data_IF_976887161396
#
_entry.id   IF_976887161396
#
_cell.length_a   1.000
_cell.length_b   1.000
_cell.length_c   1.000
_cell.angle_alpha   90.00
_cell.angle_beta   90.00
_cell.angle_gamma   90.00
#
_symmetry.space_group_name_H-M   'P 1'
#
loop_
_entity.id
_entity.type
_entity.pdbx_description
1 polymer ?
#
# COMPACT_ATOMS: atom_id res chain seq x y z
N UNK A 1 -4.37 -14.66 21.34
CA UNK A 1 -4.99 -15.22 20.12
C UNK A 1 -6.05 -14.14 19.00
N UNK A 2 -7.62 -13.96 19.86
CA UNK A 2 -8.45 -13.17 19.71
C UNK A 2 -8.06 -12.10 18.80
N UNK A 3 -7.11 -11.01 19.09
CA UNK A 3 -7.59 -10.05 18.37
C UNK A 3 -6.19 -9.73 16.78
N UNK A 4 -5.64 -11.22 17.33
CA UNK A 4 -4.59 -11.02 15.58
C UNK A 4 -5.70 -12.05 14.90
N UNK A 5 -6.92 -12.67 15.55
CA UNK A 5 -7.98 -13.38 14.43
C UNK A 5 -9.12 -11.86 14.01
N UNK A 6 -9.02 -11.69 14.85
CA UNK A 6 -9.66 -10.26 14.70
C UNK A 6 -9.10 -9.67 13.52
N UNK A 7 -7.72 -8.98 13.33
CA UNK A 7 -6.86 -8.29 12.49
C UNK A 7 -6.88 -9.55 11.14
N UNK A 8 -6.87 -10.42 10.92
CA UNK A 8 -7.20 -11.32 10.00
C UNK A 8 -8.06 -11.33 8.99
N UNK A 9 -9.51 -11.58 10.12
CA UNK A 9 -11.12 -11.17 9.70
C UNK A 9 -11.03 -9.99 9.08
N UNK A 10 -10.65 -8.96 9.79
CA UNK A 10 -10.59 -7.34 9.09
C UNK A 10 -9.93 -7.12 7.73
N UNK A 11 -8.49 -8.09 7.70
CA UNK A 11 -8.20 -7.95 6.52
C UNK A 11 -8.02 -8.99 5.77
N UNK A 12 -9.67 -9.49 5.27
CA UNK A 12 -9.64 -10.79 4.77
C UNK A 12 -8.98 -11.86 4.53
N UNK A 13 -7.85 -12.34 5.39
CA UNK A 13 -7.05 -13.37 5.63
C UNK A 13 -7.81 -14.79 6.33
N UNK A 14 -9.05 -14.60 6.68
CA UNK A 14 -9.17 -15.42 7.27
C UNK A 14 -10.23 -15.75 6.48
N UNK A 15 -10.95 -14.99 5.87
CA UNK A 15 -12.50 -15.32 5.41
C UNK A 15 -11.78 -14.61 3.64
N UNK A 16 -11.85 -14.95 2.74
CA UNK A 16 -11.89 -14.38 1.66
C UNK A 16 -12.74 -13.15 1.06
N UNK A 17 -12.35 -12.13 -0.08
CA UNK A 17 -13.46 -11.49 -0.55
C UNK A 17 -13.66 -12.08 -2.03
N UNK A 18 -14.87 -11.88 -2.29
CA UNK A 18 -15.64 -12.16 -2.94
C UNK A 18 -14.91 -11.34 -4.91
N UNK A 19 -14.52 -10.57 -4.60
CA UNK A 19 -14.05 -9.75 -5.69
C UNK A 19 -13.36 -8.66 -5.32
N UNK A 20 -12.83 -7.96 -6.41
CA UNK A 20 -11.82 -6.87 -6.26
C UNK A 20 -12.56 -5.69 -5.41
N UNK A 21 -13.95 -5.14 -5.94
CA UNK A 21 -15.05 -4.37 -4.99
C UNK A 21 -14.72 -4.51 -3.62
N UNK A 22 -15.32 -5.52 -3.37
CA UNK A 22 -15.44 -6.10 -2.26
C UNK A 22 -14.32 -6.06 -1.77
N UNK A 23 -13.12 -6.66 -2.19
CA UNK A 23 -11.77 -6.18 -1.44
C UNK A 23 -11.43 -4.93 -0.69
N UNK A 24 -11.55 -4.12 -1.92
CA UNK A 24 -11.34 -2.59 -1.52
C UNK A 24 -12.26 -1.62 -0.41
N UNK A 25 -13.53 -2.31 -0.68
CA UNK A 25 -14.28 -1.67 0.57
C UNK A 25 -13.92 -2.34 1.82
N UNK A 26 -13.38 -3.06 1.80
CA UNK A 26 -12.81 -3.85 3.22
C UNK A 26 -11.62 -3.23 3.62
N UNK A 27 -10.51 -3.68 2.54
CA UNK A 27 -9.02 -3.16 3.36
C UNK A 27 -8.73 -1.71 3.02
N UNK A 28 -9.58 -0.92 2.23
CA UNK A 28 -9.50 0.30 1.71
C UNK A 28 -8.33 0.43 0.43
N UNK A 29 -7.19 -0.37 0.69
CA UNK A 29 -6.05 0.17 -0.42
C UNK A 29 -5.36 -0.70 -0.17
N UNK A 30 -4.48 -0.95 -1.06
CA UNK A 30 -3.14 -2.10 -1.29
C UNK A 30 -1.55 -0.73 -1.54
N UNK A 31 -0.96 -0.65 -0.23
CA UNK A 31 0.10 -0.32 -0.98
C UNK A 31 0.83 -1.19 -2.47
N UNK A 32 1.35 0.01 -3.57
CA UNK A 32 1.55 -0.46 -5.00
C UNK A 32 2.56 0.39 -5.36
N UNK A 33 3.63 0.38 -4.52
CA UNK A 33 5.06 1.03 -5.27
C UNK A 33 5.38 -0.03 -5.57
N UNK A 34 5.29 -1.70 -5.64
CA UNK A 34 5.45 -2.85 -6.21
C UNK A 34 4.63 -3.33 -6.61
N UNK A 35 4.01 -3.36 -8.17
CA UNK A 35 2.90 -3.76 -8.26
C UNK A 35 2.59 -5.68 -8.22
N UNK A 36 3.77 -6.44 -8.40
CA UNK A 36 3.71 -7.48 -8.36
C UNK A 36 3.50 -7.64 -6.67
N UNK A 37 4.32 -7.02 -5.82
CA UNK A 37 3.79 -7.17 -4.20
C UNK A 37 2.00 -7.10 -3.84
N UNK A 38 1.40 -5.45 -4.56
CA UNK A 38 0.01 -5.17 -4.46
C UNK A 38 -0.54 -6.63 -5.26
N UNK A 39 -0.26 -7.23 -6.07
CA UNK A 39 -0.97 -8.44 -6.65
C UNK A 39 -1.11 -9.85 -6.09
N UNK A 40 -0.27 -9.99 -5.07
CA UNK A 40 0.33 -11.00 -4.21
C UNK A 40 -0.77 -10.52 -2.67
N UNK A 41 -0.62 -9.51 -2.67
CA UNK A 41 -1.65 -9.17 -1.22
C UNK A 41 -2.79 -9.10 -1.76
N UNK A 42 -3.84 -8.85 -2.86
CA UNK A 42 -4.70 -9.09 -3.47
C UNK A 42 -5.35 -10.68 -3.41
N UNK A 43 -4.29 -11.86 -4.02
CA UNK A 43 -4.24 -12.99 -3.99
C UNK A 43 -4.38 -13.77 -2.29
N UNK A 44 -3.70 -13.12 -1.51
CA UNK A 44 -3.93 -13.62 0.08
C UNK A 44 -5.09 -13.42 0.62
N UNK A 45 -5.91 -12.87 -0.07
CA UNK A 45 -7.33 -12.02 0.06
C UNK A 45 -8.62 -12.76 -0.90
N UNK A 46 -8.17 -13.11 -1.82
CA UNK A 46 -9.03 -14.48 -2.59
C UNK A 46 -8.80 -13.82 -3.73
N UNK A 47 -8.27 -12.97 -4.35
CA UNK A 47 -8.90 -12.21 -5.44
C UNK A 47 -7.74 -12.40 -6.40
N UNK A 48 -8.04 -13.21 -7.49
CA UNK A 48 -6.92 -13.01 -8.32
C UNK A 48 -6.59 -11.89 -9.55
N UNK A 49 -7.16 -10.97 -9.88
CA UNK A 49 -7.11 -9.68 -10.79
C UNK A 49 -7.28 -8.65 -10.18
N UNK A 50 -6.66 -7.59 -10.67
CA UNK A 50 -6.93 -5.91 -10.26
C UNK A 50 -7.90 -4.94 -11.71
N UNK A 51 -8.35 -6.29 -12.15
CA UNK A 51 -8.77 -5.59 -13.01
C UNK A 51 -10.14 -4.66 -12.27
N UNK A 52 -10.60 -3.45 -12.55
CA UNK A 52 -11.99 -2.75 -12.03
C UNK A 52 -11.57 -1.36 -12.21
N UNK A 53 -12.48 -0.47 -11.48
CA UNK A 53 -11.84 1.08 -11.67
C UNK A 53 -10.91 1.63 -10.50
N UNK A 54 -9.65 0.74 -10.69
CA UNK A 54 -8.63 0.98 -9.39
C UNK A 54 -8.06 1.97 -10.12
N UNK A 55 -7.24 3.35 -9.24
CA UNK A 55 -6.39 4.00 -9.44
C UNK A 55 -5.11 3.91 -8.41
N UNK A 56 -4.19 4.02 -9.25
CA UNK A 56 -2.49 3.83 -8.32
C UNK A 56 -2.56 5.15 -8.52
N UNK A 57 -2.26 6.12 -7.09
CA UNK A 57 -1.60 7.20 -6.92
C UNK A 57 -1.21 7.69 -5.42
N UNK A 58 -0.17 8.52 -5.08
CA UNK A 58 -0.20 8.90 -3.87
C UNK A 58 -1.07 9.01 -3.27
N UNK A 59 -1.26 8.21 -1.56
CA UNK A 59 -2.10 8.52 -0.54
C UNK A 59 -1.17 8.48 0.56
N UNK A 60 -1.38 7.28 1.38
CA UNK A 60 -1.08 7.14 3.05
C UNK A 60 0.46 7.18 2.90
N UNK A 61 0.87 7.91 3.62
CA UNK A 61 2.41 8.30 4.30
C UNK A 61 3.18 8.86 3.21
N UNK A 62 2.48 9.23 1.88
CA UNK A 62 3.14 9.95 0.85
C UNK A 62 3.48 8.95 -0.45
N UNK A 63 3.02 7.45 -0.48
CA UNK A 63 3.37 6.17 -1.01
C UNK A 63 2.45 5.94 -2.45
N UNK A 64 2.56 5.14 -3.01
CA UNK A 64 1.80 4.91 -3.89
C UNK A 64 1.11 3.88 -3.90
N UNK A 65 -0.61 3.98 -3.90
CA UNK A 65 -1.48 3.19 -3.43
C UNK A 65 -1.94 2.41 -4.78
N UNK A 66 -2.91 1.60 -4.44
CA UNK A 66 -4.07 1.38 -5.10
C UNK A 66 -5.57 1.47 -4.75
N UNK A 67 -6.23 2.33 -5.08
CA UNK A 67 -7.64 2.40 -4.52
C UNK A 67 -8.85 2.15 -5.29
N UNK A 68 -9.90 2.08 -5.11
CA UNK A 68 -11.27 2.36 -5.87
C UNK A 68 -11.09 3.50 -6.14
N UNK A 69 -11.90 3.83 -7.26
CA UNK A 69 -12.06 5.36 -7.49
C UNK A 69 -12.77 6.22 -6.70
N UNK A 70 -14.11 5.66 -6.48
CA UNK A 70 -14.96 6.29 -5.21
C UNK A 70 -14.50 6.42 -3.75
N UNK A 71 -12.99 6.11 -3.46
CA UNK A 71 -12.01 6.24 -2.70
C UNK A 71 -11.04 7.47 -2.86
N UNK A 72 -11.17 7.98 -3.93
CA UNK A 72 -10.44 9.06 -4.56
C UNK A 72 -10.55 10.35 -3.74
N UNK A 73 -11.85 10.84 -2.90
CA UNK A 73 -11.70 11.43 -1.86
C UNK A 73 -10.44 11.67 -0.39
N UNK A 74 -9.42 10.36 -1.02
CA UNK A 74 -8.48 10.55 0.10
C UNK A 74 -7.57 11.50 0.11
N UNK A 75 -7.35 11.71 -1.83
CA UNK A 75 -6.16 12.27 -2.05
C UNK A 75 -6.26 13.77 -1.36
N UNK A 76 -7.43 14.56 -2.22
CA UNK A 76 -7.42 15.99 -1.19
C UNK A 76 -7.45 16.13 0.27
N UNK A 77 -7.84 15.24 0.50
CA UNK A 77 -7.66 15.05 2.28
C UNK A 77 -6.44 14.99 2.79
N UNK A 78 -5.77 13.76 2.10
CA UNK A 78 -3.98 13.27 2.48
C UNK A 78 -3.11 14.57 1.97
N UNK A 79 -2.81 14.73 0.77
CA UNK A 79 -2.50 15.66 -0.26
C UNK A 79 -1.95 16.69 0.48
N UNK A 80 -2.49 17.88 1.29
CA UNK A 80 -2.26 18.95 1.92
C UNK A 80 -0.98 18.49 2.80
N UNK A 81 -0.83 17.83 3.62
CA UNK A 81 -0.42 17.42 4.33
C UNK A 81 1.32 16.86 4.05
N UNK A 82 0.96 16.03 2.86
CA UNK A 82 2.58 15.68 2.28
C UNK A 82 3.13 16.90 1.19
N UNK A 83 2.25 17.62 0.92
CA UNK A 83 3.04 19.08 0.00
C UNK A 83 3.87 19.66 1.01
N UNK A 84 2.99 19.78 1.93
CA UNK A 84 3.57 20.98 2.74
C UNK A 84 5.11 20.03 3.22
N UNK A 85 4.70 18.92 3.78
CA UNK A 85 6.14 17.96 4.12
C UNK A 85 7.02 18.21 3.15
N UNK A 86 6.58 17.99 1.68
CA UNK A 86 7.59 18.31 0.99
C UNK A 86 8.07 19.20 0.77
N UNK A 87 7.61 20.54 1.31
CA UNK A 87 8.29 21.53 0.58
C UNK A 87 9.53 22.10 0.58
N UNK A 88 10.58 22.03 1.87
CA UNK A 88 11.38 22.00 2.05
C UNK A 88 12.42 21.54 0.38
N UNK A 89 12.31 20.48 0.63
CA UNK A 89 12.81 19.48 -0.57
C UNK A 89 13.11 19.52 -1.73
N UNK A 90 11.37 20.50 -2.37
CA UNK A 90 10.96 20.92 -3.52
C UNK A 90 11.80 22.33 -3.66
N UNK A 91 12.14 23.14 -2.85
CA UNK A 91 12.70 24.27 -2.91
C UNK A 91 13.98 24.05 -3.04
N UNK A 92 14.93 23.39 -2.28
CA UNK A 92 16.46 22.92 -2.59
C UNK A 92 16.65 21.99 -4.03
N UNK A 93 15.70 21.45 -4.67
CA UNK A 93 15.67 21.30 -6.45
C UNK A 93 15.49 22.44 -7.06
N UNK A 94 15.37 23.24 -6.72
CA UNK A 94 14.82 24.65 -7.16
C UNK A 94 13.02 24.56 -7.76
N UNK A 95 12.57 23.52 -7.53
CA UNK A 95 10.46 23.78 -7.30
C UNK A 95 10.10 24.54 -6.58
N UNK A 96 10.56 26.34 -6.94
CA UNK A 96 9.64 26.80 -6.04
C UNK A 96 7.73 26.70 -6.03
N UNK A 97 7.40 26.97 -5.07
CA UNK A 97 5.71 27.10 -5.31
C UNK A 97 4.70 27.74 -6.18
N UNK A 98 5.68 28.84 -7.16
CA UNK A 98 5.31 29.47 -8.51
C UNK A 98 5.28 28.27 -9.26
N UNK A 99 6.18 27.46 -9.19
CA UNK A 99 6.56 26.70 -10.68
C UNK A 99 5.52 25.66 -10.58
N UNK A 100 5.57 24.81 -8.95
CA UNK A 100 4.68 23.91 -8.87
C UNK A 100 3.54 24.22 -8.92
N UNK A 101 2.52 25.49 -8.89
CA UNK A 101 1.29 25.71 -8.96
C UNK A 101 1.32 26.34 -10.61
N UNK A 102 2.28 26.39 -11.44
CA UNK A 102 2.17 26.77 -12.81
C UNK A 102 2.31 25.61 -14.00
N UNK A 103 2.94 23.97 -12.84
CA UNK A 103 3.32 22.81 -13.57
C UNK A 103 1.56 22.36 -13.40
N UNK A 104 0.59 22.67 -12.65
CA UNK A 104 -0.55 21.89 -13.09
C UNK A 104 -1.53 22.00 -13.76
N UNK A 105 -1.44 23.02 -14.02
CA UNK A 105 -2.01 23.64 -15.24
C UNK A 105 -1.76 22.94 -16.58
N UNK A 106 0.06 23.03 -16.52
CA UNK A 106 0.77 22.64 -17.28
C UNK A 106 0.52 21.19 -18.10
N UNK A 107 0.67 20.12 -16.91
CA UNK A 107 0.37 18.45 -17.22
C UNK A 107 -0.81 18.82 -17.76
N UNK A 108 -1.99 19.22 -17.15
CA UNK A 108 -3.23 18.89 -17.96
C UNK A 108 -3.43 19.00 -19.42
N UNK A 109 -2.70 20.08 -19.59
CA UNK A 109 -2.16 19.98 -21.46
C UNK A 109 -1.24 19.19 -22.00
N UNK A 110 -0.13 19.02 -21.38
CA UNK A 110 0.92 17.71 -22.15
C UNK A 110 0.66 16.37 -21.76
N UNK A 111 -0.12 15.61 -21.10
CA UNK A 111 -0.59 14.86 -20.32
C UNK A 111 -1.87 14.41 -21.05
N UNK A 112 -2.05 14.12 -22.63
CA UNK A 112 -3.12 13.71 -23.04
C UNK A 112 -2.87 12.27 -23.09
N UNK A 113 -2.13 11.39 -23.13
CA UNK A 113 -2.13 9.96 -23.14
C UNK A 113 -1.38 9.41 -22.33
N UNK A 114 -0.93 8.12 -22.43
CA UNK A 114 0.01 7.56 -20.71
C UNK A 114 1.61 7.92 -21.35
N UNK A 115 2.18 8.47 -20.53
CA UNK A 115 3.57 8.90 -20.80
C UNK A 115 4.43 8.23 -19.66
N UNK A 116 5.57 7.70 -20.30
CA UNK A 116 6.68 7.53 -19.35
C UNK A 116 7.22 8.95 -18.96
N UNK A 117 8.18 8.83 -17.81
CA UNK A 117 8.60 10.19 -17.27
C UNK A 117 9.64 10.74 -18.44
N UNK A 118 10.34 10.60 -19.29
CA UNK A 118 11.22 11.30 -19.82
C UNK A 118 10.45 11.84 -20.34
N UNK A 119 9.60 11.20 -21.38
CA UNK A 119 8.77 12.10 -21.70
C UNK A 119 8.02 12.73 -21.60
N UNK A 120 7.24 12.84 -20.58
CA UNK A 120 6.54 14.09 -19.74
C UNK A 120 7.59 14.77 -19.44
N UNK A 121 8.61 14.50 -19.34
CA UNK A 121 9.63 15.91 -18.48
C UNK A 121 10.34 16.71 -19.95
N UNK A 122 10.10 15.99 -20.96
CA UNK A 122 10.22 16.63 -22.48
C UNK A 122 8.99 17.34 -22.92
N UNK A 123 8.15 17.16 -22.92
CA UNK A 123 6.56 17.55 -23.23
C UNK A 123 6.44 18.80 -22.24
N UNK A 124 6.83 19.03 -20.87
CA UNK A 124 7.00 19.98 -19.86
C UNK A 124 8.09 21.04 -20.53
N UNK A 125 8.92 20.77 -20.71
CA UNK A 125 9.62 21.42 -21.02
C UNK A 125 9.64 22.32 -22.39
N UNK A 126 8.36 21.91 -23.33
CA UNK A 126 8.07 22.14 -24.27
C UNK A 126 6.85 23.68 -24.39
N UNK A 127 6.38 23.45 -23.02
CA UNK A 127 5.86 24.70 -22.35
C UNK A 127 5.79 25.60 -21.38
N UNK A 128 7.25 25.42 -21.40
CA UNK A 128 8.30 26.02 -20.60
C UNK A 128 8.81 26.14 -19.05
N UNK A 129 8.13 24.49 -18.62
CA UNK A 129 8.34 23.95 -17.26
C UNK A 129 9.66 22.88 -17.27
N UNK A 130 11.00 23.92 -16.88
CA UNK A 130 12.45 23.37 -17.65
C UNK A 130 12.63 22.57 -16.46
N UNK A 131 12.86 21.39 -16.34
CA UNK A 131 13.50 20.49 -15.37
C UNK A 131 14.98 19.43 -15.40
N UNK A 132 16.02 19.58 -14.81
CA UNK A 132 16.85 18.25 -14.91
C UNK A 132 16.46 16.95 -14.87
N UNK A 133 16.16 16.49 -16.50
CA UNK A 133 16.32 14.93 -15.93
C UNK A 133 17.07 13.72 -15.04
N UNK A 134 18.39 14.06 -15.29
CA UNK A 134 19.01 13.83 -14.41
C UNK A 134 19.09 14.08 -12.83
N UNK A 135 18.45 14.84 -11.90
CA UNK A 135 18.21 15.35 -10.73
C UNK A 135 16.69 14.81 -10.15
N UNK A 136 16.76 14.94 -9.10
CA UNK A 136 15.70 14.34 -8.31
C UNK A 136 14.79 15.42 -8.52
N UNK A 137 14.79 16.49 -9.18
CA UNK A 137 13.86 17.18 -9.35
C UNK A 137 12.22 16.81 -10.09
N UNK A 138 12.13 16.22 -11.30
CA UNK A 138 11.24 15.25 -11.74
C UNK A 138 10.10 14.40 -11.01
N UNK A 139 11.15 13.53 -10.22
CA UNK A 139 10.27 12.87 -8.92
C UNK A 139 9.41 13.60 -8.38
N UNK A 140 9.88 14.84 -7.73
CA UNK A 140 9.66 15.28 -6.57
C UNK A 140 8.11 16.24 -7.42
N UNK A 141 8.66 16.67 -8.50
CA UNK A 141 7.02 17.61 -8.83
C UNK A 141 6.51 16.58 -9.31
N UNK A 142 6.46 15.95 -9.86
CA UNK A 142 5.55 14.63 -10.38
C UNK A 142 4.47 14.20 -9.06
N UNK A 143 5.39 13.62 -7.53
CA UNK A 143 4.80 13.51 -6.51
C UNK A 143 4.20 14.33 -5.71
N UNK A 144 4.37 15.55 -6.07
CA UNK A 144 3.44 16.87 -5.88
C UNK A 144 1.68 17.27 -6.76
N UNK A 145 2.52 17.05 -8.11
CA UNK A 145 0.93 17.41 -9.11
C UNK A 145 0.56 15.85 -8.57
N UNK A 146 0.95 14.60 -8.37
CA UNK A 146 0.08 13.42 -7.58
C UNK A 146 -0.56 13.61 -6.38
N UNK A 147 -0.12 14.24 -5.26
CA UNK A 147 -0.80 14.77 -4.37
C UNK A 147 -1.86 16.30 -4.17
N UNK A 148 -1.62 16.40 -5.74
CA UNK A 148 -2.33 17.70 -6.16
C UNK A 148 -3.90 17.28 -6.77
N UNK A 149 -3.81 15.85 -7.10
CA UNK A 149 -4.72 15.24 -8.00
C UNK A 149 -4.92 15.17 -9.39
N UNK A 150 -3.70 15.62 -9.72
CA UNK A 150 -3.90 15.84 -10.82
C UNK A 150 -3.19 14.92 -12.05
N UNK A 151 -2.41 14.01 -11.46
CA UNK A 151 -1.71 12.68 -12.10
C UNK A 151 -1.93 11.37 -11.20
N UNK A 152 -1.74 10.35 -12.13
CA UNK A 152 -1.70 8.98 -11.41
C UNK A 152 -0.53 8.09 -12.07
N UNK A 153 -0.59 7.27 -11.52
CA UNK A 153 0.54 5.99 -12.52
C UNK A 153 -0.08 4.82 -12.64
N UNK A 154 0.04 4.46 -13.57
CA UNK A 154 -0.44 3.16 -14.12
C UNK A 154 0.17 2.11 -13.63
N UNK A 155 -0.77 0.49 -13.70
CA UNK A 155 0.04 -0.64 -13.35
C UNK A 155 1.30 -0.75 -14.67
N UNK A 156 1.16 -0.23 -15.32
CA UNK A 156 3.04 -0.33 -16.36
C UNK A 156 3.61 0.97 -15.92
N UNK A 157 3.63 1.49 -15.04
CA UNK A 157 4.47 2.38 -14.69
C UNK A 157 4.59 4.13 -15.12
N UNK A 158 3.65 4.35 -16.01
CA UNK A 158 3.23 5.32 -16.93
C UNK A 158 2.78 6.54 -15.98
N UNK A 159 2.86 7.86 -16.29
CA UNK A 159 1.87 8.99 -15.93
C UNK A 159 0.95 9.13 -16.60
N UNK A 160 -0.13 9.23 -16.00
CA UNK A 160 -1.68 9.80 -16.46
C UNK A 160 -2.48 10.71 -16.08
N UNK A 161 -3.37 11.01 -16.55
CA UNK A 161 -4.06 12.64 -15.90
C UNK A 161 -5.29 11.40 -15.50
N UNK A 162 -5.20 12.89 -13.71
CA UNK A 162 -6.45 12.02 -12.98
C UNK A 162 -6.78 13.29 -12.75
N UNK A 163 -8.34 13.21 -12.65
CA UNK A 163 -9.41 14.27 -12.45
C UNK A 163 -10.19 13.71 -10.70
N UNK A 164 -10.35 14.55 -10.30
CA UNK A 164 -10.57 13.86 -9.01
C UNK A 164 -12.10 15.36 -8.36
N UNK A 165 -12.87 14.59 -8.58
CA UNK A 165 -14.42 15.44 -8.55
C UNK A 165 -14.77 15.09 -7.23
N UNK A 166 -14.43 14.36 -6.54
CA UNK A 166 -14.49 14.02 -4.74
C UNK A 166 -14.07 14.70 -4.31
N UNK A 167 -14.99 15.63 -3.55
CA UNK A 167 -14.86 16.29 -2.08
C UNK A 167 -14.34 15.01 -1.13
N UNK A 168 -13.54 15.79 -0.33
CA UNK A 168 -13.00 14.90 0.83
C UNK A 168 -13.85 14.71 2.33
N UNK A 169 -14.08 13.23 2.35
CA UNK A 169 -14.93 12.71 3.46
C UNK A 169 -14.82 13.03 4.52
N UNK A 170 -13.39 13.83 5.03
CA UNK A 170 -13.14 13.91 6.49
C UNK A 170 -12.37 13.10 7.05
N UNK A 171 -11.70 13.21 7.66
CA UNK A 171 -10.54 12.29 8.91
C UNK A 171 -11.69 10.96 9.49
N UNK A 172 -12.54 11.67 10.18
CA UNK A 172 -13.62 10.36 10.68
C UNK A 172 -14.02 9.28 9.69
N UNK A 173 -14.24 9.73 8.41
CA UNK A 173 -14.64 8.74 7.70
C UNK A 173 -13.36 7.99 7.56
N UNK A 174 -11.84 8.91 6.95
CA UNK A 174 -10.88 7.55 7.08
C UNK A 174 -10.27 6.56 8.05
N UNK A 175 -11.06 7.34 9.54
CA UNK A 175 -10.96 6.15 10.86
C UNK A 175 -11.58 4.95 10.82
N UNK A 176 -12.86 5.29 10.19
CA UNK A 176 -14.12 4.35 9.68
C UNK A 176 -13.36 2.96 9.05
N UNK A 177 -12.99 3.54 7.80
CA UNK A 177 -12.49 2.74 7.05
C UNK A 177 -11.05 2.12 7.42
N UNK A 178 -10.00 2.83 8.13
CA UNK A 178 -9.18 2.17 9.06
C UNK A 178 -9.76 1.01 9.98
N UNK A 179 -10.24 1.52 10.88
CA UNK A 179 -11.00 0.39 11.75
C UNK A 179 -11.54 -0.66 11.03
N UNK A 180 -12.31 -0.82 9.79
CA UNK A 180 -12.89 -1.40 9.32
C UNK A 180 -11.80 -2.18 8.65
N UNK A 181 -10.62 -2.18 8.24
CA UNK A 181 -9.76 -2.66 7.47
C UNK A 181 -8.72 -3.68 8.37
N UNK A 182 -8.33 -2.64 9.79
CA UNK A 182 -7.13 -3.12 10.81
C UNK A 182 -7.66 -3.69 12.03
N UNK A 183 -8.97 -3.32 12.29
CA UNK A 183 -9.40 -3.57 13.72
C UNK A 183 -9.22 -4.90 13.82
N UNK A 184 -8.99 -4.83 15.50
CA UNK A 184 -8.34 -3.77 16.67
C UNK A 184 -7.28 -3.00 15.91
N UNK A 185 -6.94 -1.58 16.60
CA UNK A 185 -5.89 -0.85 16.41
C UNK A 185 -6.26 0.57 17.14
N UNK A 186 -5.22 0.88 17.19
CA UNK A 186 -4.90 2.15 18.29
C UNK A 186 -4.96 3.78 17.18
N UNK A 187 -5.29 4.95 17.60
CA UNK A 187 -5.26 5.99 17.00
C UNK A 187 -3.87 6.81 16.91
N UNK A 188 -3.12 5.54 17.74
CA UNK A 188 -1.46 6.28 17.26
C UNK A 188 -0.72 4.69 15.95
N UNK A 189 -1.95 3.87 15.65
CA UNK A 189 -1.58 3.34 14.41
C UNK A 189 -1.94 3.88 13.37
N UNK A 190 -3.36 4.01 13.92
CA UNK A 190 -3.94 5.05 12.65
C UNK A 190 -3.01 6.48 11.96
N UNK A 191 -2.29 6.90 12.93
CA UNK A 191 -1.41 8.39 12.37
C UNK A 191 -0.50 7.58 11.96
N UNK A 192 0.38 6.49 12.04
CA UNK A 192 1.45 5.63 11.39
C UNK A 192 0.80 5.17 10.47
N UNK A 193 -0.01 4.51 9.70
CA UNK A 193 -0.85 4.20 9.03
C UNK A 193 -1.45 5.01 7.45
N UNK A 194 -1.76 6.34 8.22
CA UNK A 194 -2.47 7.44 7.39
C UNK A 194 -1.02 8.60 6.64
N UNK A 195 -0.58 8.57 7.83
CA UNK A 195 0.63 9.54 7.71
C UNK A 195 0.36 11.25 8.17
N UNK A 196 -1.14 11.39 8.89
CA UNK A 196 -1.39 12.75 9.51
C UNK A 196 -1.02 12.71 10.60
N UNK A 197 -0.33 14.09 11.03
CA UNK A 197 0.06 14.50 12.43
C UNK A 197 -1.12 14.26 13.07
N UNK A 198 -0.92 14.05 14.93
CA UNK A 198 -1.68 13.32 15.74
C UNK A 198 -2.83 14.46 15.73
N UNK A 199 -2.34 15.81 15.79
CA UNK A 199 -3.35 17.16 16.30
C UNK A 199 -4.62 17.31 15.27
N UNK A 200 -4.74 16.18 13.88
CA UNK A 200 -5.66 16.34 13.39
C UNK A 200 -6.42 14.93 13.53
N UNK A 201 -6.07 14.66 14.39
CA UNK A 201 -6.75 13.05 14.88
C UNK A 201 -7.66 12.76 16.63
N UNK A 202 -8.00 14.35 16.40
CA UNK A 202 -8.66 14.47 17.95
C UNK A 202 -10.08 14.13 17.72
N UNK A 203 -10.82 13.46 18.50
CA UNK A 203 -12.18 12.98 18.83
C UNK A 203 -12.31 12.12 18.32
N UNK A 204 -11.99 11.06 17.47
CA UNK A 204 -11.97 9.68 16.80
C UNK A 204 -13.72 9.04 17.03
N UNK A 205 -14.44 9.03 16.24
CA UNK A 205 -15.42 8.21 16.54
C UNK A 205 -14.95 6.87 17.25
N UNK A 206 -16.08 6.06 18.09
CA UNK A 206 -15.86 4.69 18.42
C UNK A 206 -16.34 3.77 17.19
N UNK A 207 -15.73 3.16 17.13
CA UNK A 207 -15.98 2.20 16.21
C UNK A 207 -15.61 0.20 16.70
N UNK A 208 -17.03 -0.27 16.71
CA UNK A 208 -16.86 -1.67 17.45
C UNK A 208 -16.02 -2.67 16.42
N UNK A 209 -15.24 -3.31 16.87
CA UNK A 209 -14.27 -4.51 15.74
C UNK A 209 -15.22 -5.80 15.66
N UNK A 210 -15.21 -6.26 14.96
CA UNK A 210 -15.76 -7.80 14.37
C UNK A 210 -15.21 -8.65 15.28
N UNK A 211 -15.96 -9.47 16.19
CA UNK A 211 -15.27 -10.66 17.31
C UNK A 211 -14.87 -11.72 15.82
N UNK A 212 -13.83 -12.45 16.43
CA UNK A 212 -13.12 -13.83 15.38
C UNK A 212 -12.16 -14.52 16.54
N UNK A 213 -12.75 -15.29 16.06
CA UNK A 213 -11.35 -16.94 16.55
C UNK A 213 -10.62 -17.32 15.86
N UNK A 214 -9.34 -17.84 16.79
CA UNK A 214 -8.45 -18.58 15.31
C UNK A 214 -9.08 -19.47 14.89
N UNK A 215 -8.42 -19.55 13.50
CA UNK A 215 -9.22 -20.81 12.92
C UNK A 215 -8.15 -21.55 12.04
N UNK A 216 -7.04 -22.02 12.43
CA UNK A 216 -6.00 -22.39 11.56
C UNK A 216 -5.59 -21.58 10.33
N UNK A 217 -6.05 -20.04 10.42
CA UNK A 217 -5.62 -19.96 8.62
C UNK A 217 -3.95 -19.75 8.96
N UNK A 218 -3.37 -20.34 7.63
CA UNK A 218 -1.98 -19.95 7.07
C UNK A 218 -2.38 -19.21 5.91
N UNK A 219 -1.21 -17.87 5.63
CA UNK A 219 -0.97 -17.02 4.43
C UNK A 219 0.02 -16.43 4.30
N UNK A 220 0.81 -16.93 3.02
CA UNK A 220 2.06 -16.06 1.90
C UNK A 220 2.04 -15.00 1.96
N UNK A 221 2.43 -13.83 2.37
CA UNK A 221 2.41 -12.98 2.13
C UNK A 221 3.13 -12.25 1.75
N UNK A 222 3.06 -11.27 0.68
CA UNK A 222 4.59 -10.95 -0.07
C UNK A 222 4.63 -9.44 0.62
N UNK A 223 6.22 -8.58 0.09
CA UNK A 223 6.45 -7.77 0.90
C UNK A 223 5.29 -7.08 0.40
N UNK A 224 5.94 -5.58 1.68
CA UNK A 224 4.66 -4.85 1.55
C UNK A 224 3.15 -4.93 1.62
N UNK A 225 2.78 -6.12 2.55
CA UNK A 225 1.70 -6.40 2.41
C UNK A 225 1.02 -5.63 4.09
N UNK A 226 -0.27 -5.37 3.53
CA UNK A 226 -1.24 -4.52 4.46
C UNK A 226 -1.14 -5.24 6.21
N UNK A 227 -0.82 -6.35 5.98
CA UNK A 227 -0.79 -7.15 7.26
C UNK A 227 -0.31 -6.37 8.56
N UNK A 228 1.00 -6.41 8.51
CA UNK A 228 1.94 -5.47 9.41
C UNK A 228 2.03 -3.65 8.98
N UNK A 229 2.24 -3.17 7.42
CA UNK A 229 1.99 -1.74 7.16
C UNK A 229 0.74 -1.22 8.25
N UNK A 230 -0.25 -1.68 8.14
CA UNK A 230 -1.47 -1.14 8.96
C UNK A 230 -1.31 -0.63 10.23
N UNK A 231 -0.25 -0.95 10.95
CA UNK A 231 0.71 -0.71 12.26
C UNK A 231 1.30 -0.24 12.98
N UNK A 232 1.39 0.36 13.66
CA UNK A 232 2.94 1.25 14.16
C UNK A 232 3.69 0.61 14.80
N UNK A 233 3.07 -0.24 15.84
CA UNK A 233 3.33 -1.19 16.56
C UNK A 233 2.80 -2.68 15.95
N UNK A 234 3.92 -3.52 15.79
CA UNK A 234 3.97 -5.15 14.90
C UNK A 234 4.16 -5.79 15.74
N UNK A 235 4.44 -5.85 17.42
CA UNK A 235 5.20 -6.66 18.45
C UNK A 235 4.11 -7.58 18.79
N UNK A 236 2.79 -7.31 18.58
CA UNK A 236 1.47 -8.36 18.62
C UNK A 236 1.35 -9.27 17.44
N UNK A 237 1.71 -8.90 16.56
CA UNK A 237 1.76 -10.37 15.55
C UNK A 237 3.53 -10.46 15.22
N UNK A 238 4.27 -10.08 15.23
CA UNK A 238 5.69 -10.49 14.88
C UNK A 238 6.80 -10.18 16.07
N UNK A 239 7.40 -11.41 16.86
CA UNK A 239 8.00 -11.56 17.55
C UNK A 239 9.14 -10.36 17.42
N UNK A 240 9.30 -9.29 18.38
CA UNK A 240 10.24 -8.57 18.60
C UNK A 240 12.21 -9.23 18.22
N UNK A 241 12.27 -10.20 18.73
CA UNK A 241 13.55 -11.18 18.54
C UNK A 241 13.72 -11.47 16.88
N UNK A 242 12.64 -11.94 16.04
CA UNK A 242 12.38 -12.40 14.78
C UNK A 242 12.30 -10.70 13.93
N UNK A 243 11.61 -10.06 14.38
CA UNK A 243 11.42 -8.40 13.86
C UNK A 243 12.64 -7.94 12.80
N UNK A 244 14.41 -8.49 12.93
CA UNK A 244 15.03 -7.52 12.30
C UNK A 244 15.01 -8.90 10.74
N UNK A 245 14.39 -10.02 10.65
CA UNK A 245 14.51 -11.24 9.70
C UNK A 245 13.11 -10.41 8.61
N UNK A 246 12.38 -9.32 9.42
CA UNK A 246 11.01 -8.81 8.31
C UNK A 246 11.04 -7.64 7.85
N UNK A 247 12.06 -6.94 9.02
CA UNK A 247 11.72 -5.83 8.82
C UNK A 247 12.90 -4.69 8.59
N UNK A 248 13.50 -5.33 6.99
CA UNK A 248 14.89 -4.57 6.91
C UNK A 248 15.32 -3.42 6.83
N UNK A 249 14.52 -2.47 7.41
CA UNK A 249 14.37 -0.94 7.36
C UNK A 249 14.53 -0.41 5.99
N UNK A 250 13.81 0.85 5.98
CA UNK A 250 13.69 1.60 4.53
C UNK A 250 12.15 1.14 4.46
N UNK A 251 11.43 1.13 5.37
CA UNK A 251 9.96 0.42 5.20
C UNK A 251 9.71 -0.77 4.30
N UNK A 252 11.04 -1.53 4.10
CA UNK A 252 10.56 -2.98 3.54
C UNK A 252 10.26 -3.89 4.34
N UNK A 253 9.38 -4.83 3.88
CA UNK A 253 8.57 -6.05 4.63
C UNK A 253 9.16 -7.62 3.84
N UNK A 254 9.85 -8.40 4.99
CA UNK A 254 10.62 -9.66 3.79
C UNK A 254 9.30 -10.04 3.61
N UNK A 255 8.78 -10.83 2.54
CA UNK A 255 7.87 -11.83 2.48
C UNK A 255 7.68 -12.95 3.58
N UNK A 256 6.49 -12.93 3.85
CA UNK A 256 6.43 -14.03 5.49
C UNK A 256 5.49 -14.58 5.70
N UNK A 257 5.33 -15.39 6.41
CA UNK A 257 4.15 -16.55 6.62
C UNK A 257 3.36 -16.56 7.58
N UNK A 258 2.39 -15.89 7.69
CA UNK A 258 1.61 -15.93 9.18
C UNK A 258 0.55 -17.13 9.22
N UNK A 259 0.23 -17.26 10.39
CA UNK A 259 -0.56 -18.41 10.80
C UNK A 259 -1.52 -18.08 12.04
N UNK A 260 -2.71 -17.93 11.86
CA UNK A 260 -3.52 -17.05 12.83
C UNK A 260 -2.90 -15.94 13.63
N UNK A 261 -2.48 -14.95 12.64
CA UNK A 261 -2.09 -13.38 12.62
C UNK A 261 -1.05 -13.82 13.36
N UNK A 262 -0.06 -14.87 13.88
CA UNK A 262 1.45 -14.71 14.01
C UNK A 262 2.55 -14.50 12.90
N UNK A 263 3.12 -14.38 12.92
CA UNK A 263 4.83 -14.12 11.88
C UNK A 263 5.03 -15.24 12.22
N UNK A 264 5.40 -16.50 11.41
CA UNK A 264 6.48 -17.51 11.85
C UNK A 264 6.97 -18.03 10.75
N UNK A 265 7.32 -17.35 9.67
CA UNK A 265 8.78 -17.69 8.72
C UNK A 265 8.68 -16.27 7.68
N UNK A 266 9.89 -17.08 7.29
CA UNK A 266 10.16 -15.73 6.52
C UNK A 266 9.90 -16.63 4.78
N UNK A 267 9.66 -16.46 3.68
CA UNK A 267 9.92 -17.15 2.58
C UNK A 267 10.60 -16.24 1.50
N UNK A 268 11.29 -17.24 0.19
CA UNK A 268 11.34 -16.31 -0.97
C UNK A 268 11.36 -17.09 -2.13
N UNK A 269 10.67 -16.69 -3.15
CA UNK A 269 11.36 -17.46 -4.90
C UNK A 269 11.67 -17.47 -5.52
N UNK A 270 12.25 -18.17 -6.06
CA UNK A 270 13.48 -18.05 -7.30
C UNK A 270 12.82 -19.19 -8.38
N UNK A 271 12.61 -18.40 -9.19
CA UNK A 271 11.35 -19.13 -10.77
C UNK A 271 10.64 -20.21 -9.92
N UNK A 272 10.38 -21.78 -10.15
CA UNK A 272 9.37 -22.50 -9.40
C UNK A 272 10.01 -22.58 -8.18
N UNK A 273 10.94 -22.66 -7.37
CA UNK A 273 11.32 -22.77 -5.99
C UNK A 273 11.17 -22.00 -4.98
N UNK A 274 10.00 -22.25 -4.25
CA UNK A 274 9.59 -21.55 -2.62
C UNK A 274 10.45 -22.09 -1.71
N UNK A 275 11.34 -21.29 -1.02
CA UNK A 275 12.17 -21.52 0.33
C UNK A 275 10.56 -21.08 1.66
N UNK A 276 10.95 -21.51 2.53
CA UNK A 276 9.98 -21.30 3.65
C UNK A 276 11.36 -21.12 4.88
N UNK A 277 11.89 -19.96 5.22
CA UNK A 277 12.55 -20.72 7.06
C UNK A 277 11.58 -20.33 8.32
N UNK A 278 11.10 -21.17 8.84
CA UNK A 278 10.97 -20.83 10.51
C UNK A 278 11.69 -20.33 11.01
N UNK A 279 11.19 -19.43 12.01
CA UNK A 279 12.16 -18.63 12.88
C UNK A 279 12.62 -19.70 13.96
N UNK A 280 11.46 -20.62 14.21
CA UNK A 280 12.53 -21.51 15.34
C UNK A 280 11.82 -22.97 14.37
N UNK A 281 13.30 -23.90 14.49
CA UNK A 281 13.75 -25.27 13.93
C UNK A 281 12.98 -26.14 14.78
N UNK A 282 13.11 -26.03 16.39
CA UNK A 282 12.13 -27.00 17.28
C UNK A 282 11.09 -26.51 16.96
N UNK A 283 9.89 -25.76 16.62
CA UNK A 283 8.35 -25.70 16.03
C UNK A 283 8.19 -26.72 15.19
N UNK A 284 6.85 -27.19 15.08
CA UNK A 284 6.31 -27.69 14.16
C UNK A 284 6.10 -26.64 12.95
N UNK A 285 6.48 -27.22 11.79
CA UNK A 285 6.41 -26.70 10.38
C UNK A 285 4.85 -25.90 10.38
N UNK A 286 4.68 -24.44 9.78
CA UNK A 286 3.66 -24.37 9.43
C UNK A 286 2.82 -24.76 7.92
N UNK A 287 1.47 -25.48 8.20
CA UNK A 287 1.28 -26.01 6.56
C UNK A 287 0.67 -25.08 5.80
N UNK A 288 1.95 -24.79 4.77
CA UNK A 288 2.15 -23.78 3.31
C UNK A 288 1.74 -24.64 2.54
N UNK A 289 1.23 -26.01 2.17
CA UNK A 289 1.33 -26.86 1.16
C UNK A 289 0.22 -26.07 0.52
N UNK A 290 -0.99 -25.55 0.90
CA UNK A 290 -2.15 -25.21 -0.10
C UNK A 290 -1.81 -23.57 -0.59
N UNK A 291 -1.28 -22.67 0.40
CA UNK A 291 -0.96 -21.59 -0.10
C UNK A 291 0.28 -21.77 -1.29
N UNK A 292 1.29 -22.51 -0.86
CA UNK A 292 2.32 -22.37 -2.20
C UNK A 292 1.88 -23.40 -3.61
N UNK A 293 0.76 -23.69 -2.99
CA UNK A 293 -0.31 -24.55 -4.59
C UNK A 293 -0.60 -23.47 -5.31
N UNK A 294 -1.41 -22.73 -4.49
CA UNK A 294 -2.46 -21.26 -4.63
C UNK A 294 -1.41 -20.51 -5.36
N UNK A 295 -0.16 -19.78 -4.90
CA UNK A 295 0.72 -19.21 -5.76
C UNK A 295 1.47 -19.77 -6.76
N UNK A 296 1.68 -20.68 -7.08
CA UNK A 296 1.53 -21.43 -8.29
C UNK A 296 1.13 -21.35 -9.08
N UNK A 297 -0.90 -21.88 -9.28
CA UNK A 297 -1.92 -21.17 -9.70
C UNK A 297 -1.91 -19.96 -10.40
N UNK A 298 -1.97 -18.88 -9.22
CA UNK A 298 -1.65 -17.37 -9.18
C UNK A 298 -0.72 -16.69 -10.26
N UNK A 299 0.56 -17.37 -10.04
CA UNK A 299 1.84 -17.14 -10.87
C UNK A 299 1.86 -17.62 -12.10
N UNK A 300 0.70 -18.98 -12.35
CA UNK A 300 1.33 -19.56 -13.76
C UNK A 300 2.66 -19.90 -14.30
N UNK A 301 2.87 -20.73 -12.73
CA UNK A 301 4.32 -21.29 -12.89
C UNK A 301 4.09 -22.59 -12.02
N UNK A 302 4.67 -23.38 -12.65
CA UNK A 302 4.95 -24.89 -11.67
C UNK A 302 6.08 -24.47 -10.01
N UNK A 303 5.38 -24.65 -9.10
CA UNK A 303 6.09 -24.13 -7.89
C UNK A 303 6.40 -25.51 -7.00
N UNK A 304 7.67 -25.82 -6.81
CA UNK A 304 7.97 -26.39 -5.73
C UNK A 304 8.24 -26.15 -4.10
N UNK A 305 7.84 -26.93 -3.07
CA UNK A 305 8.14 -25.89 -1.58
C UNK A 305 9.78 -26.95 -0.96
N UNK A 306 10.38 -26.03 -0.69
CA UNK A 306 11.73 -26.39 0.21
C UNK A 306 11.48 -25.67 1.33
N UNK A 307 12.42 -26.25 2.23
CA UNK A 307 12.68 -25.85 3.50
C UNK A 307 14.07 -25.24 3.90
N UNK A 308 14.41 -23.83 4.59
CA UNK A 308 15.65 -23.69 4.35
C UNK A 308 16.16 -22.99 6.04
#
# INVERSE_FOLDING_TARGET
MTVLAQRMRAQRLSHPAADVADLFASVFALQAQDVPAARLAARARGVRSLDGPLVRTWAMRGTLHLLHRDDLWVVPLLGPTFIAAGRRRRAQLGLTDELCARTLPALREVLTEPLERAELVRRLADVGIVLDPKSQAPAHLLAFAANSGVLCRGMDDTYRLLRIEAEPRGVDELWRRYRRAYGPATPDDFAAWSGLPKRQLKDLPEVTDEPAEPTGAVRLLGHFDPYLLGYRDRSLALDPDYAPLVQTGGGFLTPHVVVDGRVVAVWRRDGGLVTVRPFDDSAERPDVAAEVADLGRFLDVDVRLTWG
#
